data_IF_929585965957
#
_entry.id   IF_929585965957
#
_cell.length_a   1.000
_cell.length_b   1.000
_cell.length_c   1.000
_cell.angle_alpha   90.00
_cell.angle_beta   90.00
_cell.angle_gamma   90.00
#
_symmetry.space_group_name_H-M   'P 1'
#
loop_
_entity.id
_entity.type
_entity.pdbx_description
1 polymer ?
#
# COMPACT_ATOMS: atom_id res chain seq x y z
N UNK A 1 -1.18 -18.55 4.32
CA UNK A 1 -2.41 -17.73 3.75
C UNK A 1 -3.22 -17.58 4.71
N UNK A 2 -3.70 -16.91 4.08
CA UNK A 2 -4.85 -16.28 5.04
C UNK A 2 -5.96 -17.44 6.25
N UNK A 3 -5.92 -17.14 7.46
CA UNK A 3 -6.53 -17.74 7.93
C UNK A 3 -8.45 -17.39 8.31
N UNK A 4 -9.37 -17.84 8.27
CA UNK A 4 -10.80 -16.96 8.23
C UNK A 4 -11.05 -16.00 8.97
N UNK A 5 -9.92 -15.94 10.10
CA UNK A 5 -10.07 -14.86 11.39
C UNK A 5 -9.63 -13.50 10.31
N UNK A 6 -8.29 -13.82 9.36
CA UNK A 6 -7.61 -12.61 8.88
C UNK A 6 -8.56 -12.39 7.44
N UNK A 7 -9.17 -13.06 6.58
CA UNK A 7 -10.41 -12.95 5.59
C UNK A 7 -11.27 -12.00 6.44
N UNK A 8 -11.77 -12.41 7.83
CA UNK A 8 -12.81 -11.56 8.36
C UNK A 8 -12.69 -10.47 8.55
N UNK A 9 -11.25 -10.52 8.92
CA UNK A 9 -10.44 -8.77 9.27
C UNK A 9 -10.47 -7.75 8.24
N UNK A 10 -10.28 -8.71 7.12
CA UNK A 10 -9.89 -7.53 5.67
C UNK A 10 -11.31 -7.21 5.38
N UNK A 11 -12.31 -8.31 5.22
CA UNK A 11 -13.39 -8.12 5.07
C UNK A 11 -14.05 -6.86 5.78
N UNK A 12 -14.26 -6.89 6.75
CA UNK A 12 -14.53 -5.84 8.28
C UNK A 12 -13.79 -4.24 7.98
N UNK A 13 -12.12 -4.51 8.02
CA UNK A 13 -11.88 -3.46 7.63
C UNK A 13 -12.64 -2.50 6.22
N UNK A 14 -12.44 -3.48 4.80
CA UNK A 14 -13.00 -2.59 3.62
C UNK A 14 -13.91 -1.93 3.63
N UNK A 15 -15.16 -2.91 4.52
CA UNK A 15 -16.45 -2.54 4.95
C UNK A 15 -16.62 -1.55 5.47
N UNK A 16 -16.01 -1.15 6.45
CA UNK A 16 -16.15 -0.09 7.05
C UNK A 16 -15.40 1.08 6.63
N UNK A 17 -14.20 1.24 5.89
CA UNK A 17 -13.69 2.05 5.46
C UNK A 17 -14.19 2.56 4.12
N UNK A 18 -15.16 2.19 3.13
CA UNK A 18 -15.42 2.01 1.71
C UNK A 18 -16.15 2.95 1.66
N UNK A 19 -17.11 2.97 2.51
CA UNK A 19 -18.11 4.38 2.00
C UNK A 19 -17.20 5.47 2.57
N UNK A 20 -16.71 5.55 3.18
CA UNK A 20 -15.90 7.12 3.96
C UNK A 20 -14.62 7.74 2.57
N UNK A 21 -14.57 6.56 1.48
CA UNK A 21 -13.93 6.81 0.91
C UNK A 21 -14.36 7.08 -0.36
N UNK A 22 -15.30 6.79 -0.64
CA UNK A 22 -16.74 6.56 -1.51
C UNK A 22 -16.99 8.27 -1.22
N UNK A 23 -17.29 8.43 -0.39
CA UNK A 23 -17.68 10.20 0.33
C UNK A 23 -17.07 11.07 -0.10
N UNK A 24 -15.51 10.60 0.05
CA UNK A 24 -14.62 11.77 0.34
C UNK A 24 -14.05 12.17 -1.39
N UNK A 25 -14.49 10.89 -2.55
CA UNK A 25 -14.01 11.09 -3.83
C UNK A 25 -15.18 12.10 -4.70
N UNK A 26 -16.27 12.21 -3.87
CA UNK A 26 -17.35 13.13 -4.50
C UNK A 26 -17.17 14.48 -4.24
N UNK A 27 -15.93 14.66 -3.65
CA UNK A 27 -15.49 16.20 -3.47
C UNK A 27 -14.04 16.39 -4.19
N UNK A 28 -13.69 15.30 -5.22
CA UNK A 28 -12.78 15.67 -5.88
C UNK A 28 -13.25 15.85 -7.75
N UNK A 29 -12.62 16.56 -7.97
CA UNK A 29 -13.01 16.93 -9.56
C UNK A 29 -12.93 16.00 -9.98
N UNK A 30 -13.41 15.55 -11.50
CA UNK A 30 -13.52 14.31 -11.85
C UNK A 30 -13.16 12.87 -11.44
N UNK A 31 -13.58 12.78 -10.21
CA UNK A 31 -14.10 11.60 -9.42
C UNK A 31 -15.03 10.22 -9.95
N UNK A 32 -16.15 10.74 -10.54
CA UNK A 32 -16.50 10.06 -11.89
C UNK A 32 -15.66 9.09 -12.63
N UNK A 33 -14.64 9.15 -12.87
CA UNK A 33 -14.01 8.39 -13.90
C UNK A 33 -13.45 6.81 -12.64
N UNK A 34 -13.35 7.06 -11.53
CA UNK A 34 -12.92 6.21 -10.29
C UNK A 34 -13.76 5.87 -9.75
N UNK A 35 -14.80 6.22 -9.29
CA UNK A 35 -16.16 6.10 -8.30
C UNK A 35 -16.72 4.70 -8.42
N UNK A 36 -17.22 4.52 -9.62
CA UNK A 36 -17.54 3.50 -9.90
C UNK A 36 -16.52 1.91 -9.80
N UNK A 37 -15.26 2.74 -10.11
CA UNK A 37 -14.16 0.85 -10.34
C UNK A 37 -13.80 1.07 -8.97
N UNK A 38 -13.56 1.74 -7.94
CA UNK A 38 -13.66 1.72 -6.62
C UNK A 38 -14.41 1.06 -5.84
N UNK A 39 -15.81 1.53 -5.84
CA UNK A 39 -16.77 0.58 -5.64
C UNK A 39 -17.18 -0.58 -5.77
N UNK A 40 -17.26 -1.09 -7.27
CA UNK A 40 -17.23 -2.40 -7.58
C UNK A 40 -16.09 -3.28 -6.98
N UNK A 41 -15.38 -2.11 -7.03
CA UNK A 41 -13.87 -3.33 -6.03
C UNK A 41 -13.82 -3.37 -4.94
N UNK A 42 -14.36 -2.67 -4.62
CA UNK A 42 -14.40 -2.72 -2.83
C UNK A 42 -15.60 -4.48 -2.65
N UNK A 43 -16.53 -4.62 -2.93
CA UNK A 43 -17.17 -5.56 -3.78
C UNK A 43 -16.15 -7.12 -3.55
N UNK A 44 -15.43 -7.20 -4.17
CA UNK A 44 -14.57 -7.63 -4.70
C UNK A 44 -13.47 -7.94 -4.06
N UNK A 45 -12.93 -7.12 -2.74
CA UNK A 45 -11.06 -6.99 -2.27
C UNK A 45 -10.61 -7.91 -1.94
N UNK A 46 -11.54 -8.66 -1.12
CA UNK A 46 -10.83 -9.55 0.14
C UNK A 46 -10.56 -10.42 -0.87
N UNK A 47 -11.51 -11.32 -2.24
CA UNK A 47 -10.92 -12.10 -2.69
C UNK A 47 -10.08 -11.99 -3.66
N UNK A 48 -9.72 -10.75 -4.22
CA UNK A 48 -8.54 -10.48 -4.90
C UNK A 48 -7.62 -10.45 -4.07
N UNK A 49 -7.28 -9.90 -2.80
CA UNK A 49 -6.03 -10.08 -1.62
C UNK A 49 -5.97 -11.67 -1.68
N UNK A 50 -6.65 -12.39 -1.15
CA UNK A 50 -6.06 -13.50 -1.38
C UNK A 50 -6.16 -14.57 -2.43
N UNK A 51 -6.42 -13.89 -3.87
CA UNK A 51 -6.12 -14.46 -5.08
C UNK A 51 -3.95 -14.50 -5.29
N UNK A 52 -4.10 -12.64 -5.14
CA UNK A 52 -2.86 -12.14 -5.56
C UNK A 52 -2.17 -12.43 -4.12
N UNK A 53 -2.42 -13.06 -2.70
CA UNK A 53 -1.49 -13.54 -1.64
C UNK A 53 -1.16 -14.93 -1.91
N UNK A 54 -1.71 -15.48 -3.19
CA UNK A 54 -0.94 -17.32 -3.35
C UNK A 54 0.15 -17.09 -4.20
N UNK A 55 1.37 -17.94 -3.64
CA UNK A 55 2.75 -17.62 -3.83
C UNK A 55 2.50 -17.96 -5.47
N UNK A 56 3.25 -17.08 -6.40
CA UNK A 56 3.15 -17.94 -7.72
C UNK A 56 4.41 -18.20 -8.08
N UNK A 57 5.12 -19.58 -8.22
CA UNK A 57 6.17 -19.91 -8.20
C UNK A 57 6.98 -19.46 -9.40
N UNK A 58 6.52 -18.65 -10.86
CA UNK A 58 7.19 -18.38 -12.10
C UNK A 58 7.73 -16.62 -11.44
N UNK A 59 7.46 -15.91 -10.27
CA UNK A 59 7.54 -14.77 -9.74
C UNK A 59 9.08 -14.56 -8.79
N UNK A 60 9.57 -13.48 -8.50
CA UNK A 60 9.99 -13.67 -8.06
C UNK A 60 9.71 -13.03 -6.24
N UNK A 61 9.37 -14.43 -5.48
CA UNK A 61 9.46 -13.86 -4.00
C UNK A 61 10.55 -14.16 -3.40
N UNK A 62 9.88 -12.81 -2.60
CA UNK A 62 11.10 -12.83 -1.32
C UNK A 62 9.93 -12.36 0.33
N UNK A 63 10.93 -11.84 1.33
CA UNK A 63 9.97 -11.79 2.38
C UNK A 63 9.81 -10.52 2.45
N UNK A 64 8.51 -10.45 2.40
CA UNK A 64 7.77 -8.82 2.91
C UNK A 64 7.70 -8.74 4.06
N UNK A 65 8.14 -7.36 4.28
CA UNK A 65 7.71 -7.09 5.98
C UNK A 65 6.23 -7.13 5.82
N UNK A 66 4.90 -6.68 4.99
CA UNK A 66 3.72 -6.61 4.78
C UNK A 66 2.92 -6.01 5.18
N UNK A 67 3.62 -5.00 6.28
CA UNK A 67 3.54 -3.87 6.75
C UNK A 67 4.52 -2.75 6.81
N UNK A 68 5.32 -2.41 5.54
CA UNK A 68 6.05 -1.68 5.48
C UNK A 68 5.47 -0.36 4.88
N UNK A 69 5.54 0.80 6.02
CA UNK A 69 5.10 2.09 6.24
C UNK A 69 5.64 2.91 7.46
N UNK A 70 5.46 4.46 7.13
CA UNK A 70 6.37 5.05 7.66
C UNK A 70 6.62 5.11 9.43
N UNK A 71 5.63 4.61 9.88
CA UNK A 71 5.33 4.35 11.47
C UNK A 71 6.15 3.04 11.80
N UNK A 72 6.51 1.81 10.77
CA UNK A 72 7.17 1.00 10.82
C UNK A 72 9.28 1.12 10.52
N UNK A 73 9.02 2.02 10.40
CA UNK A 73 10.40 2.52 10.02
C UNK A 73 11.26 4.09 10.93
N UNK A 74 12.40 3.37 12.16
CA UNK A 74 12.81 3.99 12.69
C UNK A 74 13.95 4.48 11.93
N UNK A 75 14.13 6.13 12.55
CA UNK A 75 15.82 6.38 11.85
C UNK A 75 17.00 6.80 12.99
N UNK A 76 17.79 6.98 12.71
CA UNK A 76 19.16 6.97 13.72
C UNK A 76 19.27 8.43 12.96
N UNK A 77 19.54 9.48 14.10
CA UNK A 77 20.01 10.63 12.89
C UNK A 77 21.42 10.77 14.25
N UNK A 78 22.48 11.59 13.49
CA UNK A 78 23.48 12.09 13.78
C UNK A 78 23.26 13.69 14.93
N UNK A 79 23.73 13.13 16.12
CA UNK A 79 23.50 14.33 17.37
C UNK A 79 23.73 15.61 16.60
N UNK A 80 24.92 15.78 16.45
CA UNK A 80 25.30 17.18 16.00
C UNK A 80 25.10 17.64 14.23
N UNK A 81 25.18 16.98 13.66
CA UNK A 81 25.32 16.93 12.00
C UNK A 81 23.70 16.68 11.71
N UNK A 82 22.57 16.21 12.57
CA UNK A 82 21.34 16.18 11.90
C UNK A 82 21.30 15.06 11.06
N UNK A 83 22.28 14.58 10.05
CA UNK A 83 22.54 13.64 9.30
C UNK A 83 21.70 12.23 9.37
N UNK A 84 21.11 11.46 8.83
CA UNK A 84 20.40 10.53 8.70
C UNK A 84 22.10 9.24 9.07
N UNK A 85 21.59 8.82 10.19
CA UNK A 85 22.85 7.89 9.64
C UNK A 85 22.22 6.53 9.08
N UNK A 86 21.25 5.87 10.02
CA UNK A 86 20.74 4.37 9.73
C UNK A 86 19.08 4.50 9.70
N UNK A 87 19.09 3.55 9.54
CA UNK A 87 17.12 2.94 9.31
C UNK A 87 16.85 1.90 9.64
N UNK A 88 15.85 1.60 10.74
CA UNK A 88 15.43 0.06 10.85
C UNK A 88 14.21 -0.06 10.80
N UNK A 89 13.84 -1.10 10.28
CA UNK A 89 12.15 -1.61 10.37
C UNK A 89 11.88 -2.23 11.41
N UNK A 90 11.06 -2.03 12.03
CA UNK A 90 10.11 -2.49 13.20
C UNK A 90 9.01 -2.94 12.92
N UNK A 91 8.45 -3.64 13.88
CA UNK A 91 7.25 -4.48 14.00
C UNK A 91 6.94 -5.71 12.58
N UNK A 92 7.53 -6.55 13.00
CA UNK A 92 7.44 -8.00 11.83
C UNK A 92 6.57 -9.00 12.07
N UNK A 93 5.32 -8.30 13.06
CA UNK A 93 4.36 -9.47 13.19
C UNK A 93 3.68 -10.04 12.19
N UNK A 94 3.64 -9.20 10.61
CA UNK A 94 2.57 -10.08 9.49
C UNK A 94 3.53 -10.48 8.75
N UNK A 95 4.75 -10.39 8.78
CA UNK A 95 5.61 -10.79 7.42
C UNK A 95 4.95 -12.08 7.11
N UNK A 96 5.21 -11.96 5.17
CA UNK A 96 4.62 -12.85 4.54
C UNK A 96 5.71 -12.69 3.48
N UNK A 97 5.77 -14.52 2.94
CA UNK A 97 6.90 -14.61 1.73
C UNK A 97 5.88 -14.51 0.66
N UNK A 98 6.18 -13.98 -0.42
CA UNK A 98 5.77 -13.43 -1.75
C UNK A 98 5.61 -12.39 -2.43
N UNK A 99 5.26 -12.34 -3.65
CA UNK A 99 5.41 -11.26 -4.72
C UNK A 99 6.46 -10.19 -3.97
N UNK A 100 7.54 -9.45 -4.66
CA UNK A 100 8.25 -8.44 -4.28
C UNK A 100 7.01 -7.24 -4.62
N UNK A 101 6.33 -6.84 -5.38
CA UNK A 101 5.58 -6.17 -5.13
C UNK A 101 4.63 -5.39 -4.09
N UNK A 102 4.28 -6.68 -2.91
CA UNK A 102 4.04 -6.41 -1.85
C UNK A 102 4.16 -4.96 -1.14
N UNK A 103 5.51 -5.04 -0.87
CA UNK A 103 6.02 -3.30 -0.28
C UNK A 103 6.10 -2.86 -0.82
N UNK A 104 7.14 -2.83 -2.37
CA UNK A 104 7.11 -1.97 -2.89
C UNK A 104 5.95 -0.73 -3.40
N UNK A 105 4.80 -1.70 -3.82
CA UNK A 105 3.77 -0.71 -3.58
C UNK A 105 3.14 -0.04 -2.65
N UNK A 106 3.50 -1.05 -1.70
CA UNK A 106 2.37 -0.08 -0.44
C UNK A 106 3.46 1.20 0.06
N UNK A 107 4.29 1.00 0.26
CA UNK A 107 5.36 1.78 0.85
C UNK A 107 5.62 2.82 -0.27
N UNK A 108 5.80 3.06 -1.52
CA UNK A 108 5.90 4.03 -2.84
C UNK A 108 4.08 4.97 -2.53
N UNK A 109 3.66 4.04 -2.08
CA UNK A 109 2.16 5.26 -2.64
C UNK A 109 1.84 5.70 -1.27
N UNK A 110 2.12 4.87 0.12
CA UNK A 110 1.42 5.51 1.21
C UNK A 110 2.26 6.38 1.76
N UNK A 111 3.96 5.92 1.93
CA UNK A 111 4.41 6.24 2.69
C UNK A 111 5.42 7.43 2.47
N UNK A 112 5.97 8.07 0.82
CA UNK A 112 6.55 9.10 0.53
C UNK A 112 5.87 10.19 0.56
N UNK A 113 6.63 11.37 -0.10
CA UNK A 113 6.32 12.62 -0.30
C UNK A 113 5.50 12.80 -1.35
N UNK A 114 4.32 13.27 -1.72
CA UNK A 114 3.86 13.83 -2.42
C UNK A 114 4.63 13.70 -4.24
N UNK A 115 4.95 14.49 -4.29
CA UNK A 115 6.35 14.57 -5.57
C UNK A 115 6.95 13.04 -5.74
N UNK A 116 7.54 12.62 -4.87
CA UNK A 116 7.86 11.58 -5.23
C UNK A 116 6.85 10.40 -5.72
N UNK A 117 5.98 10.28 -4.92
CA UNK A 117 4.89 8.86 -5.07
C UNK A 117 4.83 8.48 -6.58
N UNK A 118 4.28 9.19 -7.31
CA UNK A 118 4.13 8.91 -8.82
C UNK A 118 5.21 9.26 -9.56
N UNK A 119 5.55 10.71 -9.77
CA UNK A 119 7.27 10.94 -10.65
C UNK A 119 7.97 10.10 -10.52
N UNK A 120 8.53 9.51 -8.71
CA UNK A 120 9.90 9.08 -8.93
C UNK A 120 9.52 7.26 -8.64
N UNK A 121 8.31 6.65 -8.62
CA UNK A 121 8.16 5.57 -8.46
C UNK A 121 9.07 4.29 -9.39
N UNK A 122 9.07 4.55 -10.65
CA UNK A 122 10.26 3.88 -11.39
C UNK A 122 11.60 4.06 -11.18
N UNK A 123 12.22 5.08 -10.93
CA UNK A 123 13.16 5.18 -10.03
C UNK A 123 13.53 4.43 -8.87
N UNK A 124 12.64 4.41 -8.08
CA UNK A 124 13.22 3.54 -7.08
C UNK A 124 12.27 2.09 -7.14
N UNK A 125 11.79 1.87 -8.00
CA UNK A 125 12.09 0.63 -8.75
C UNK A 125 13.16 0.19 -8.93
N UNK A 126 13.60 0.83 -9.96
CA UNK A 126 15.06 0.72 -10.30
C UNK A 126 16.41 1.02 -9.21
N UNK A 127 16.20 1.06 -8.30
CA UNK A 127 16.75 1.43 -7.51
C UNK A 127 16.98 0.13 -6.41
N UNK A 128 15.36 -0.63 -6.12
CA UNK A 128 15.28 -1.19 -5.00
C UNK A 128 16.14 -2.46 -6.43
N UNK A 129 15.77 -2.89 -7.45
CA UNK A 129 16.65 -3.81 -8.19
C UNK A 129 17.71 -3.90 -8.13
N UNK A 130 18.61 -2.50 -8.63
CA UNK A 130 20.10 -2.59 -8.42
C UNK A 130 20.46 -2.86 -7.23
N UNK A 131 20.29 -2.55 -5.92
CA UNK A 131 20.45 -3.58 -4.67
C UNK A 131 19.99 -4.52 -4.53
N UNK A 132 18.94 -5.27 -5.16
CA UNK A 132 18.09 -6.48 -5.12
C UNK A 132 19.82 -7.52 -5.76
N UNK A 133 19.86 -7.22 -6.82
CA UNK A 133 20.78 -8.00 -7.71
C UNK A 133 22.14 -7.40 -7.69
N UNK A 134 22.81 -6.53 -6.37
CA UNK A 134 23.74 -6.54 -6.39
C UNK A 134 23.96 -7.79 -4.69
N UNK A 135 22.98 -7.65 -3.84
CA UNK A 135 22.90 -8.24 -2.73
C UNK A 135 22.51 -10.03 -3.06
N UNK A 136 22.12 -10.26 -4.09
CA UNK A 136 21.63 -11.78 -4.66
C UNK A 136 23.42 -11.81 -4.68
N UNK A 137 24.26 -11.63 -5.72
CA UNK A 137 25.26 -11.79 -6.10
C UNK A 137 26.46 -11.72 -4.82
N UNK A 138 26.06 -10.94 -3.78
CA UNK A 138 27.19 -11.54 -2.76
C UNK A 138 26.91 -12.64 -1.73
N UNK A 139 25.42 -13.11 -1.56
CA UNK A 139 25.03 -13.90 -1.18
C UNK A 139 25.02 -15.29 -2.05
N UNK A 140 25.44 -15.26 -3.22
CA UNK A 140 26.00 -16.52 -4.22
C UNK A 140 24.85 -16.93 -4.97
N UNK A 141 23.79 -16.21 -5.14
CA UNK A 141 22.64 -16.80 -5.05
C UNK A 141 22.53 -17.50 -6.62
N UNK A 142 22.27 -18.86 -6.45
CA UNK A 142 22.66 -20.27 -7.52
C UNK A 142 21.43 -20.41 -8.62
N UNK A 143 20.10 -19.33 -9.09
CA UNK A 143 19.28 -19.13 -9.34
C UNK A 143 18.74 -18.31 -10.29
N UNK A 144 18.27 -18.43 -11.27
CA UNK A 144 18.26 -17.43 -12.05
C UNK A 144 17.87 -15.93 -11.66
N UNK A 145 18.73 -14.79 -12.09
CA UNK A 145 18.44 -13.40 -11.42
C UNK A 145 17.00 -12.54 -12.22
N UNK A 146 16.44 -12.19 -11.60
CA UNK A 146 15.44 -11.49 -12.12
C UNK A 146 15.61 -10.44 -13.13
N UNK A 147 14.68 -10.22 -14.25
CA UNK A 147 15.21 -8.94 -14.81
C UNK A 147 14.13 -7.92 -13.95
N UNK A 148 14.66 -6.36 -14.86
CA UNK A 148 13.85 -5.45 -14.00
C UNK A 148 12.33 -5.61 -14.52
N UNK A 149 12.16 -6.03 -16.00
CA UNK A 149 11.08 -6.49 -16.84
C UNK A 149 9.81 -7.10 -15.66
N UNK A 150 11.02 -8.19 -15.40
CA UNK A 150 10.30 -8.91 -14.19
C UNK A 150 9.70 -8.47 -12.86
N UNK A 151 10.52 -7.41 -12.62
CA UNK A 151 9.54 -6.93 -11.26
C UNK A 151 8.91 -6.13 -11.62
N UNK A 152 8.72 -5.49 -12.80
CA UNK A 152 7.26 -4.37 -13.45
C UNK A 152 6.53 -5.09 -14.02
N UNK A 153 6.15 -6.22 -14.51
CA UNK A 153 5.28 -7.49 -14.75
C UNK A 153 4.65 -7.75 -13.15
N UNK A 154 5.62 -8.12 -12.32
CA UNK A 154 5.32 -8.21 -10.66
C UNK A 154 4.19 -7.11 -9.75
N UNK A 155 4.61 -5.84 -10.48
CA UNK A 155 3.91 -5.20 -10.09
C UNK A 155 2.89 -4.62 -10.73
N UNK A 156 2.34 -4.91 -11.75
CA UNK A 156 1.46 -4.79 -12.70
C UNK A 156 0.11 -5.73 -11.81
N UNK A 157 1.04 -7.16 -12.36
CA UNK A 157 -0.15 -7.99 -11.81
C UNK A 157 -0.69 -7.98 -10.39
N UNK A 158 0.35 -7.49 -9.55
CA UNK A 158 0.07 -7.20 -8.14
C UNK A 158 -1.00 -6.15 -7.93
N UNK A 159 -1.19 -5.04 -9.04
CA UNK A 159 -1.75 -4.02 -8.76
C UNK A 159 -2.74 -3.43 -7.22
N UNK A 160 -3.48 -4.94 -7.48
CA UNK A 160 -4.33 -4.44 -5.85
C UNK A 160 -3.79 -3.78 -4.63
N UNK A 161 -2.36 -4.28 -4.88
CA UNK A 161 -1.81 -3.70 -3.20
C UNK A 161 -1.89 -2.06 -3.89
N UNK A 162 -1.72 -1.25 -4.44
CA UNK A 162 -2.22 0.24 -4.98
C UNK A 162 -3.37 0.51 -4.41
N UNK A 163 -4.55 -0.38 -4.51
CA UNK A 163 -5.89 0.05 -3.97
C UNK A 163 -5.72 0.40 -2.40
N UNK A 164 -5.00 -0.77 -1.60
CA UNK A 164 -4.70 -1.08 -0.43
C UNK A 164 -4.41 -0.39 0.57
N UNK A 165 -2.71 0.27 -0.39
CA UNK A 165 -2.24 1.32 -0.09
C UNK A 165 -2.78 2.69 0.15
N UNK A 166 -3.55 3.14 -0.91
CA UNK A 166 -4.28 4.22 -1.09
C UNK A 166 -5.31 4.43 -0.14
N UNK A 167 -6.15 3.32 -0.38
CA UNK A 167 -7.52 3.37 0.93
C UNK A 167 -7.31 3.26 1.91
N UNK A 168 -5.80 2.78 2.17
CA UNK A 168 -5.99 1.88 4.09
C UNK A 168 -4.91 2.89 4.68
N UNK A 169 -3.46 2.56 4.03
CA UNK A 169 -2.46 2.81 4.56
C UNK A 169 -2.19 4.59 4.60
N UNK A 170 -2.27 4.91 3.28
CA UNK A 170 -2.00 6.64 3.03
C UNK A 170 -2.74 7.58 3.78
N UNK A 171 -4.29 6.88 4.10
CA UNK A 171 -4.81 7.58 5.20
C UNK A 171 -4.55 7.39 6.57
N UNK A 172 -3.79 6.61 6.77
CA UNK A 172 -3.32 6.62 8.46
C UNK A 172 -2.10 7.48 8.05
N UNK A 173 -0.64 7.17 7.05
CA UNK A 173 0.21 7.97 7.35
C UNK A 173 0.17 9.50 6.95
N UNK A 174 -0.90 10.15 6.37
CA UNK A 174 -0.96 11.25 6.20
C UNK A 174 -2.15 11.67 7.62
N UNK A 175 -2.67 11.25 7.96
CA UNK A 175 -3.32 12.02 9.27
C UNK A 175 -2.49 12.98 9.93
N UNK A 176 -3.50 13.82 10.46
CA UNK A 176 -2.90 14.81 11.41
C UNK A 176 -2.91 14.39 12.82
N UNK A 177 -1.90 14.91 13.94
CA UNK A 177 -1.85 14.39 15.32
C UNK A 177 -3.27 14.58 15.78
N UNK A 178 -4.22 13.82 16.72
CA UNK A 178 -5.03 13.58 17.20
C UNK A 178 -5.23 12.75 18.29
N UNK A 179 -6.54 13.03 18.77
CA UNK A 179 -6.69 12.38 20.29
C UNK A 179 -7.35 10.98 19.81
N UNK A 180 -8.18 10.89 18.94
CA UNK A 180 -9.01 10.00 18.61
C UNK A 180 -8.37 8.76 18.05
N UNK A 181 -7.28 8.93 17.36
CA UNK A 181 -6.33 8.14 16.63
C UNK A 181 -6.70 6.65 17.21
N UNK A 182 -7.21 5.54 17.06
CA UNK A 182 -6.85 3.89 17.89
C UNK A 182 -7.59 3.61 16.76
N UNK A 183 -6.78 2.04 16.99
CA UNK A 183 -7.16 1.00 16.39
C UNK A 183 -8.34 0.54 16.45
N UNK A 184 -8.99 0.76 17.63
CA UNK A 184 -10.18 -0.20 17.47
C UNK A 184 -11.44 0.70 17.09
N UNK A 185 -11.03 2.36 16.92
CA UNK A 185 -12.04 3.29 16.27
C UNK A 185 -12.12 2.71 14.54
N UNK A 186 -11.00 2.14 14.12
CA UNK A 186 -11.25 1.53 12.85
C UNK A 186 -12.71 0.60 12.57
N UNK A 187 -12.80 -0.17 13.54
CA UNK A 187 -13.30 -1.57 13.12
C UNK A 187 -14.81 -1.59 14.03
N UNK A 188 -14.93 -0.33 15.37
CA UNK A 188 -16.18 -0.57 16.45
C UNK A 188 -17.03 0.58 15.22
N UNK A 189 -18.48 0.02 15.74
CA UNK A 189 -19.90 1.18 15.25
C UNK A 189 -20.18 2.40 16.39
N UNK A 190 -18.84 2.72 16.87
CA UNK A 190 -19.96 4.19 17.79
C UNK A 190 -19.59 5.12 17.04
N UNK A 191 -20.07 6.39 17.44
CA UNK A 191 -20.31 7.67 16.98
C UNK A 191 -18.91 8.34 16.86
N UNK A 192 -18.01 8.08 17.96
CA UNK A 192 -16.75 8.12 18.03
C UNK A 192 -15.48 7.72 17.03
N UNK A 193 -15.84 6.02 16.76
CA UNK A 193 -15.58 5.87 15.21
C UNK A 193 -15.69 6.03 13.80
N UNK A 194 -16.97 6.52 13.69
CA UNK A 194 -17.41 7.21 12.76
C UNK A 194 -16.66 8.76 12.41
N UNK A 195 -16.66 9.67 14.06
CA UNK A 195 -15.86 10.44 13.42
C UNK A 195 -14.62 10.58 13.35
N UNK A 196 -13.93 9.43 13.62
CA UNK A 196 -12.45 8.77 13.62
C UNK A 196 -12.03 8.67 11.91
N UNK A 197 -13.50 7.93 11.27
CA UNK A 197 -12.93 7.34 10.09
C UNK A 197 -13.41 8.62 8.95
N UNK A 198 -14.16 9.88 9.48
CA UNK A 198 -14.48 10.79 8.86
C UNK A 198 -13.42 11.51 8.37
N UNK A 199 -12.61 11.85 9.85
CA UNK A 199 -11.22 12.45 9.21
C UNK A 199 -10.23 12.29 9.06
N UNK A 200 -10.08 10.68 9.44
CA UNK A 200 -8.96 9.90 8.13
C UNK A 200 -9.40 10.22 6.58
N UNK A 201 -10.50 10.45 6.12
CA UNK A 201 -10.50 10.09 4.99
C UNK A 201 -10.34 11.60 4.01
N UNK A 202 -11.01 12.60 5.19
CA UNK A 202 -11.69 13.61 4.41
C UNK A 202 -10.30 14.91 4.70
N UNK A 203 -9.27 14.75 5.33
CA UNK A 203 -7.88 15.25 5.40
C UNK A 203 -7.57 15.79 3.67
N UNK A 204 -6.99 17.52 4.27
CA UNK A 204 -6.76 17.91 2.93
C UNK A 204 -5.48 17.13 2.40
N UNK A 205 -4.54 17.05 2.87
CA UNK A 205 -3.71 16.59 2.54
C UNK A 205 -3.77 14.87 2.03
N UNK A 206 -4.71 14.52 2.28
CA UNK A 206 -5.30 13.13 1.95
C UNK A 206 -5.48 13.23 0.30
N UNK A 207 -6.91 14.10 0.59
CA UNK A 207 -7.45 14.48 -1.11
C UNK A 207 -6.52 15.10 -1.54
N UNK A 208 -5.40 15.99 -1.41
CA UNK A 208 -4.04 16.46 -2.80
C UNK A 208 -3.71 15.03 -3.11
N UNK A 209 -3.37 13.83 -2.58
CA UNK A 209 -2.30 12.71 -2.61
C UNK A 209 -3.65 11.51 -3.66
N UNK A 210 -4.84 11.88 -3.40
CA UNK A 210 -5.49 10.92 -4.19
C UNK A 210 -5.59 11.72 -5.37
N UNK A 211 -6.03 12.69 -5.69
CA UNK A 211 -6.11 13.53 -6.93
C UNK A 211 -4.53 13.04 -7.63
N UNK A 212 -3.53 12.63 -7.64
CA UNK A 212 -2.59 11.95 -8.17
C UNK A 212 -2.31 10.58 -8.38
N UNK A 213 -2.22 10.21 -7.40
CA UNK A 213 -2.66 8.74 -7.30
C UNK A 213 -3.78 7.93 -7.80
N UNK A 214 -5.13 7.93 -7.78
CA UNK A 214 -5.85 7.57 -8.59
C UNK A 214 -5.80 7.28 -9.81
N UNK A 215 -5.48 8.71 -10.54
CA UNK A 215 -5.39 8.81 -11.97
C UNK A 215 -4.15 7.45 -12.25
N UNK A 216 -3.09 7.58 -11.74
CA UNK A 216 -1.86 6.83 -11.62
C UNK A 216 -2.25 5.45 -11.60
N UNK A 217 -3.06 4.57 -11.10
CA UNK A 217 -3.75 3.67 -10.62
C UNK A 217 -4.45 2.95 -12.02
N UNK A 218 -5.81 4.08 -12.06
CA UNK A 218 -6.28 3.68 -12.91
C UNK A 218 -6.13 3.45 -14.04
N UNK A 219 -5.15 4.33 -14.61
CA UNK A 219 -4.30 3.78 -16.05
C UNK A 219 -3.22 3.14 -16.24
N UNK A 220 -3.04 2.09 -14.80
CA UNK A 220 -2.49 1.07 -14.55
C UNK A 220 -3.08 -0.18 -14.39
N UNK A 221 -4.27 0.10 -14.44
CA UNK A 221 -5.50 -1.09 -14.91
C UNK A 221 -5.48 -1.39 -12.94
N UNK A 222 -4.91 -1.21 -12.13
CA UNK A 222 -5.01 -1.62 -11.06
C UNK A 222 -6.40 -1.56 -10.45
N UNK A 223 -7.31 -0.64 -10.81
CA UNK A 223 -8.69 -0.47 -10.02
C UNK A 223 -9.88 -1.28 -10.85
N UNK A 224 -9.33 -1.85 -12.33
CA UNK A 224 -9.98 -2.70 -13.09
C UNK A 224 -10.43 -4.11 -12.19
N UNK A 225 -11.83 -4.17 -12.25
CA UNK A 225 -12.17 -5.83 -12.22
C UNK A 225 -11.52 -6.49 -13.39
N UNK A 226 -10.53 -7.37 -13.10
CA UNK A 226 -10.34 -8.50 -14.12
C UNK A 226 -11.77 -9.26 -15.11
N UNK A 227 -11.78 -8.59 -16.49
CA UNK A 227 -12.58 -9.83 -17.11
C UNK A 227 -11.61 -10.96 -17.83
N UNK A 228 -11.62 -11.81 -16.69
CA UNK A 228 -11.27 -12.93 -17.47
C UNK A 228 -12.13 -13.64 -18.13
#
# INVERSE_FOLDING_TARGET
MFNDDGKRLISKLTDNMVPYILDTLTTIDGHEVYYDDIKNLAGHITDKILQVGVIDPEELNVLNHSDCWLSNIMFRYDRESGKLLDSYLVDYQICKYGSVAIDLISFLLSSTKLEIKVNKFNYFVKQYYDQLIKHLKLLSYNKKFPSLIDIHKSLFKNGIWGYMAVCDVMAASLLEETESASFDNLFSDSPEADAFRTLLYNGKTYKEHLKIVLPWLHNRGALQKETI
#
